data_IF_111063084897
#
_entry.id   IF_111063084897
#
_cell.length_a   1.000
_cell.length_b   1.000
_cell.length_c   1.000
_cell.angle_alpha   90.00
_cell.angle_beta   90.00
_cell.angle_gamma   90.00
#
_symmetry.space_group_name_H-M   'P 1'
#
loop_
_entity.id
_entity.type
_entity.pdbx_description
1 polymer ?
#
# COMPACT_ATOMS: atom_id res chain seq x y z
N UNK A 1 18.47 -17.18 4.89
CA UNK A 1 17.90 -16.48 6.44
C UNK A 1 16.93 -17.23 6.65
N UNK A 2 16.79 -17.06 8.09
CA UNK A 2 15.83 -17.47 8.79
C UNK A 2 14.59 -16.60 9.59
N UNK A 3 13.23 -16.84 8.82
CA UNK A 3 12.55 -15.55 9.52
C UNK A 3 12.01 -16.31 11.13
N UNK A 4 12.59 -15.40 11.95
CA UNK A 4 12.39 -15.57 13.54
C UNK A 4 10.90 -14.80 13.85
N UNK A 5 10.16 -15.60 14.77
CA UNK A 5 8.80 -15.23 14.83
C UNK A 5 8.12 -16.33 14.83
N UNK A 6 6.74 -16.16 15.42
CA UNK A 6 5.81 -17.03 14.82
C UNK A 6 4.48 -16.26 14.64
N UNK A 7 4.23 -16.08 13.62
CA UNK A 7 3.40 -14.96 12.92
C UNK A 7 2.63 -15.98 11.48
N UNK A 8 1.22 -16.42 11.41
CA UNK A 8 0.48 -16.91 10.37
C UNK A 8 1.33 -15.61 9.16
N UNK A 9 1.97 -16.46 7.96
CA UNK A 9 2.10 -15.36 6.49
C UNK A 9 1.27 -16.21 6.01
N UNK A 10 -0.02 -15.50 5.21
CA UNK A 10 -0.72 -15.81 4.27
C UNK A 10 0.06 -16.55 3.06
N UNK A 11 -0.40 -17.64 2.63
CA UNK A 11 0.32 -18.75 1.94
C UNK A 11 1.16 -19.20 1.59
N UNK A 12 1.86 -19.41 3.46
CA UNK A 12 2.30 -20.52 3.68
C UNK A 12 2.29 -21.11 5.20
N UNK A 13 2.50 -22.34 5.05
CA UNK A 13 2.36 -23.46 6.48
C UNK A 13 3.55 -23.03 7.06
N UNK A 14 4.10 -23.05 8.22
CA UNK A 14 5.23 -23.33 9.02
C UNK A 14 5.32 -24.56 9.48
N UNK A 15 6.45 -25.34 9.06
CA UNK A 15 6.68 -26.91 9.68
C UNK A 15 7.93 -26.77 10.54
N UNK A 16 8.06 -26.48 11.27
CA UNK A 16 9.00 -26.70 12.28
C UNK A 16 10.26 -25.23 12.39
N UNK A 17 10.99 -25.15 11.74
CA UNK A 17 11.68 -23.54 11.32
C UNK A 17 11.38 -23.54 10.05
N UNK A 18 10.80 -24.18 9.00
CA UNK A 18 10.71 -23.63 7.62
C UNK A 18 9.30 -23.40 7.34
N UNK A 19 9.16 -22.60 6.05
CA UNK A 19 7.95 -22.05 5.76
C UNK A 19 8.11 -22.77 4.35
N UNK A 20 7.32 -23.72 4.30
CA UNK A 20 6.04 -24.26 3.11
C UNK A 20 5.09 -23.68 2.44
N UNK A 21 5.10 -23.44 0.67
CA UNK A 21 3.95 -22.71 0.17
C UNK A 21 2.96 -23.44 0.20
N UNK A 22 1.36 -22.88 0.89
CA UNK A 22 0.32 -23.61 1.02
C UNK A 22 -0.56 -22.87 -0.25
N UNK A 23 -0.68 -23.92 -1.31
CA UNK A 23 -1.20 -23.24 -2.74
C UNK A 23 -2.53 -22.56 -2.63
N UNK A 24 -3.67 -23.15 -1.83
CA UNK A 24 -4.42 -22.37 -1.41
C UNK A 24 -4.66 -21.37 -1.06
N UNK A 25 -3.93 -20.82 -0.25
CA UNK A 25 -3.33 -19.20 0.06
C UNK A 25 -2.56 -18.42 -0.16
N UNK A 26 -1.76 -19.10 -1.20
CA UNK A 26 -0.69 -18.46 -2.35
C UNK A 26 -1.49 -18.06 -3.42
N UNK A 27 -2.27 -18.78 -4.04
CA UNK A 27 -3.64 -18.36 -5.10
C UNK A 27 -4.07 -16.77 -4.34
N UNK A 28 -4.71 -16.91 -3.47
CA UNK A 28 -5.12 -15.22 -2.71
C UNK A 28 -3.78 -14.14 -2.15
N UNK A 29 -2.44 -14.58 -2.42
CA UNK A 29 -1.22 -13.83 -2.44
C UNK A 29 -1.02 -13.36 -3.83
N UNK A 30 -0.90 -14.27 -4.81
CA UNK A 30 -0.72 -14.29 -6.31
C UNK A 30 -1.77 -12.90 -6.59
N UNK A 31 -3.11 -13.14 -6.16
CA UNK A 31 -4.27 -12.32 -6.77
C UNK A 31 -4.39 -11.00 -6.47
N UNK A 32 -3.91 -10.66 -4.80
CA UNK A 32 -3.80 -9.24 -4.52
C UNK A 32 -2.68 -8.58 -5.20
N UNK A 33 -1.36 -8.85 -5.85
CA UNK A 33 -0.81 -8.26 -6.16
C UNK A 33 -0.95 -8.28 -7.77
N UNK A 34 -1.71 -8.91 -8.22
CA UNK A 34 -2.36 -9.31 -10.14
C UNK A 34 -3.17 -7.98 -9.91
N UNK A 35 -4.43 -7.74 -9.17
CA UNK A 35 -4.82 -6.46 -8.73
C UNK A 35 -4.56 -5.24 -8.90
N UNK A 36 -3.57 -5.50 -7.91
CA UNK A 36 -2.90 -3.88 -7.62
C UNK A 36 -2.16 -3.62 -8.72
N UNK A 37 -1.45 -4.87 -9.75
CA UNK A 37 -0.76 -4.21 -11.09
C UNK A 37 -1.88 -3.94 -11.82
N UNK A 38 -3.08 -4.53 -11.81
CA UNK A 38 -3.98 -3.74 -13.01
C UNK A 38 -4.46 -2.40 -12.31
N UNK A 39 -3.91 -1.37 -11.47
CA UNK A 39 -4.22 -0.44 -10.74
C UNK A 39 -5.41 -0.42 -10.06
N UNK A 40 -6.11 -1.50 -9.22
CA UNK A 40 -6.90 -1.44 -8.43
C UNK A 40 -6.40 -0.59 -7.02
N UNK A 41 -6.98 0.10 -6.37
CA UNK A 41 -6.98 0.03 -5.14
C UNK A 41 -7.46 -0.80 -3.92
N UNK A 42 -6.51 -0.66 -2.67
CA UNK A 42 -6.80 -1.40 -1.69
C UNK A 42 -8.00 -2.35 -1.48
N UNK A 43 -9.06 -0.98 -1.81
CA UNK A 43 -10.67 -1.16 -1.03
C UNK A 43 -11.06 -1.73 -2.23
N UNK A 44 -10.98 -1.86 -3.33
CA UNK A 44 -11.42 -2.42 -4.78
C UNK A 44 -10.83 -4.11 -4.33
N UNK A 45 -9.42 -3.96 -4.09
CA UNK A 45 -8.93 -5.62 -4.19
C UNK A 45 -9.51 -5.99 -3.09
N UNK A 46 -9.90 -5.37 -1.68
CA UNK A 46 -10.93 -6.23 -0.74
C UNK A 46 -12.38 -6.45 -1.19
N UNK A 47 -12.89 -5.68 -1.76
CA UNK A 47 -14.40 -6.27 -2.36
C UNK A 47 -14.13 -7.34 -3.37
N UNK A 48 -13.43 -7.66 -4.07
CA UNK A 48 -12.68 -8.22 -4.87
C UNK A 48 -12.41 -9.54 -4.39
N UNK A 49 -12.05 -9.55 -3.43
CA UNK A 49 -11.61 -11.23 -2.67
C UNK A 49 -12.54 -11.38 -1.46
N UNK A 50 -13.19 -10.65 -1.31
CA UNK A 50 -14.38 -10.73 -0.55
C UNK A 50 -15.23 -11.82 -1.51
N UNK A 51 -15.73 -11.17 -2.29
CA UNK A 51 -16.51 -11.63 -3.77
C UNK A 51 -16.22 -13.20 -4.21
N UNK A 52 -15.04 -13.07 -4.19
CA UNK A 52 -14.20 -14.27 -5.17
C UNK A 52 -14.50 -15.81 -3.75
N UNK A 53 -14.72 -14.79 -2.85
CA UNK A 53 -14.33 -15.75 -1.28
C UNK A 53 -13.30 -16.05 -1.00
N UNK A 54 -12.41 -15.63 -0.89
CA UNK A 54 -10.84 -15.62 -0.95
C UNK A 54 -10.94 -15.39 0.99
N UNK A 55 -9.73 -16.36 1.77
CA UNK A 55 -9.81 -16.50 3.02
C UNK A 55 -8.76 -15.77 3.50
N UNK A 56 -8.64 -14.93 4.68
CA UNK A 56 -7.60 -14.35 5.30
C UNK A 56 -6.56 -15.74 6.08
N UNK A 57 -5.54 -14.84 6.73
CA UNK A 57 -4.63 -15.90 7.12
C UNK A 57 -5.26 -16.24 8.45
N UNK A 58 -6.47 -16.02 8.66
CA UNK A 58 -7.31 -16.75 10.04
C UNK A 58 -8.68 -17.36 9.40
N UNK A 59 -8.42 -17.73 8.08
CA UNK A 59 -9.68 -18.52 7.67
C UNK A 59 -11.04 -16.94 7.73
N UNK A 60 -11.25 -15.66 8.19
CA UNK A 60 -12.09 -15.04 7.34
C UNK A 60 -12.40 -14.78 6.44
N UNK A 61 -13.33 -14.18 6.00
CA UNK A 61 -13.61 -14.13 5.19
C UNK A 61 -13.99 -12.48 4.75
N UNK A 62 -14.11 -11.60 5.60
CA UNK A 62 -13.69 -10.30 5.85
C UNK A 62 -12.51 -9.76 5.91
N UNK A 63 -12.11 -8.99 4.94
CA UNK A 63 -10.63 -8.51 4.26
C UNK A 63 -10.59 -7.04 5.09
N UNK A 64 -9.24 -6.77 5.93
CA UNK A 64 -9.04 -5.05 6.17
C UNK A 64 -8.30 -4.52 5.29
N UNK A 65 -8.35 -3.70 4.68
CA UNK A 65 -7.57 -3.19 4.43
C UNK A 65 -5.87 -2.51 4.39
N UNK A 66 -5.84 -2.61 5.44
CA UNK A 66 -4.82 -2.80 6.44
C UNK A 66 -3.35 -4.01 6.08
N UNK A 67 -4.57 -5.58 6.03
CA UNK A 67 -3.81 -6.76 6.23
C UNK A 67 -3.33 -6.67 4.19
N UNK A 68 -4.18 -6.29 3.58
CA UNK A 68 -3.77 -6.09 1.93
C UNK A 68 -2.33 -4.82 1.97
N UNK A 69 -2.51 -4.21 2.71
CA UNK A 69 -1.37 -3.39 2.65
C UNK A 69 -0.23 -3.62 3.01
N UNK A 70 -0.13 -4.69 4.38
CA UNK A 70 0.80 -5.38 4.90
C UNK A 70 1.41 -6.30 3.83
N UNK A 71 0.39 -7.19 3.05
CA UNK A 71 0.49 -8.32 2.32
C UNK A 71 1.59 -7.38 0.99
N UNK A 72 1.18 -6.52 0.56
CA UNK A 72 2.26 -5.72 -0.82
C UNK A 72 3.67 -5.29 -0.32
N UNK A 73 3.28 -4.99 1.22
CA UNK A 73 4.77 -3.91 1.53
C UNK A 73 5.78 -5.84 1.98
N UNK A 74 5.53 -6.59 2.34
CA UNK A 74 6.15 -7.81 3.00
C UNK A 74 6.58 -8.10 1.70
N UNK A 75 8.20 -8.11 1.62
CA UNK A 75 9.03 -8.22 0.76
C UNK A 75 9.49 -10.15 1.07
N UNK A 76 8.68 -11.03 1.82
CA UNK A 76 8.66 -12.79 2.25
C UNK A 76 8.45 -13.13 0.86
N UNK A 77 6.99 -12.80 0.69
CA UNK A 77 6.69 -12.88 -0.22
C UNK A 77 7.45 -13.24 -2.07
N UNK A 78 8.53 -12.04 -1.95
CA UNK A 78 9.67 -12.37 -2.89
C UNK A 78 10.86 -13.16 -2.62
N UNK A 79 10.75 -13.69 -1.63
CA UNK A 79 12.23 -14.45 -1.58
C UNK A 79 13.21 -14.03 -0.62
N UNK A 80 12.67 -12.68 -0.04
CA UNK A 80 13.37 -11.59 0.47
C UNK A 80 13.48 -11.49 2.31
N UNK A 81 14.25 -11.48 3.25
CA UNK A 81 13.97 -11.10 4.50
C UNK A 81 14.56 -10.36 4.78
N UNK A 82 14.14 -9.45 5.39
CA UNK A 82 14.29 -7.95 6.31
C UNK A 82 14.26 -8.14 7.77
N UNK A 83 15.84 -7.88 8.40
CA UNK A 83 16.05 -7.71 9.86
C UNK A 83 16.17 -6.40 9.77
N UNK A 84 15.82 -6.20 11.38
CA UNK A 84 15.84 -5.08 12.45
C UNK A 84 15.24 -3.85 11.84
N UNK A 85 13.62 -4.47 11.31
CA UNK A 85 12.50 -3.53 11.21
C UNK A 85 12.10 -2.64 11.98
N UNK A 86 12.35 -3.26 13.28
CA UNK A 86 12.25 -2.56 14.81
C UNK A 86 13.34 -2.43 15.88
N UNK A 87 13.77 -1.97 16.61
CA UNK A 87 15.19 -2.07 17.29
C UNK A 87 14.36 -1.04 18.96
N UNK A 88 15.15 -1.61 20.25
CA UNK A 88 14.71 -1.33 21.35
C UNK A 88 16.02 0.03 21.43
N UNK A 89 15.96 1.63 21.20
CA UNK A 89 17.02 2.43 21.41
C UNK A 89 17.16 2.44 23.26
N UNK A 90 16.50 2.46 23.99
CA UNK A 90 16.93 2.05 25.63
C UNK A 90 16.30 1.46 26.06
N UNK A 91 17.51 0.18 26.80
CA UNK A 91 17.64 -0.86 27.45
C UNK A 91 17.14 -0.98 28.45
N UNK A 92 16.92 0.14 29.26
CA UNK A 92 15.79 0.08 30.52
C UNK A 92 14.49 0.15 30.11
N UNK A 93 13.77 1.01 28.91
CA UNK A 93 12.46 1.26 28.98
C UNK A 93 12.01 -0.35 27.62
N UNK A 94 12.72 -0.69 27.17
CA UNK A 94 12.60 -1.49 26.34
C UNK A 94 10.89 -1.14 25.44
N UNK A 95 10.75 -0.95 25.71
CA UNK A 95 10.17 -0.10 24.36
C UNK A 95 10.45 -0.53 22.83
N UNK A 96 9.74 -1.24 21.86
CA UNK A 96 10.36 -1.51 20.13
C UNK A 96 9.88 -0.17 19.74
N UNK A 97 10.62 0.52 18.86
CA UNK A 97 10.13 0.99 17.62
C UNK A 97 10.41 0.78 16.34
N UNK A 98 9.67 1.50 15.45
CA UNK A 98 10.16 1.46 14.35
C UNK A 98 11.61 1.82 13.87
N UNK A 99 12.54 0.70 12.47
CA UNK A 99 13.43 1.61 12.40
C UNK A 99 13.16 2.33 10.82
N UNK A 100 13.17 3.84 11.19
CA UNK A 100 13.07 4.72 10.32
C UNK A 100 14.46 5.05 9.39
N UNK A 101 15.92 4.04 9.25
CA UNK A 101 17.02 4.69 9.12
C UNK A 101 18.24 4.63 10.44
N UNK A 102 17.35 4.55 11.31
CA UNK A 102 18.49 4.87 12.26
C UNK A 102 19.84 4.05 12.88
N UNK A 103 19.18 2.51 12.26
CA UNK A 103 20.19 0.97 11.92
C UNK A 103 20.17 0.28 10.57
N UNK A 104 21.14 0.16 10.09
CA UNK A 104 21.11 -0.37 9.21
C UNK A 104 20.41 -1.71 9.29
N UNK A 105 19.38 -1.97 8.09
CA UNK A 105 18.46 -3.17 7.93
C UNK A 105 19.33 -3.97 6.91
N UNK A 106 18.88 -5.36 7.79
CA UNK A 106 19.85 -6.61 7.40
C UNK A 106 19.05 -6.98 6.25
N UNK A 107 19.37 -7.16 4.80
CA UNK A 107 18.43 -8.05 3.78
C UNK A 107 19.13 -9.30 3.63
N UNK A 108 18.55 -10.13 3.72
CA UNK A 108 19.37 -11.46 3.09
C UNK A 108 18.15 -12.04 2.14
N UNK A 109 18.51 -12.85 0.96
CA UNK A 109 17.88 -14.19 0.72
C UNK A 109 17.24 -15.01 1.24
N UNK A 110 15.93 -15.55 1.36
CA UNK A 110 15.18 -16.37 2.45
C UNK A 110 15.84 -17.87 1.95
N UNK A 111 14.97 -18.54 2.65
CA UNK A 111 15.36 -20.15 2.08
C UNK A 111 13.75 -21.14 1.83
N UNK A 112 13.15 -20.32 1.76
CA UNK A 112 11.68 -20.30 1.41
C UNK A 112 11.37 -20.23 -0.11
N UNK A 113 10.51 -20.66 -0.50
CA UNK A 113 9.87 -20.72 -2.33
C UNK A 113 9.64 -19.05 -2.23
N UNK A 114 9.78 -18.37 -2.93
CA UNK A 114 8.80 -17.25 -3.48
C UNK A 114 7.21 -17.36 -3.90
N UNK A 115 6.51 -16.81 -3.27
CA UNK A 115 4.99 -16.95 -4.18
C UNK A 115 5.02 -15.70 -5.06
N UNK A 116 5.27 -14.71 -5.46
CA UNK A 116 5.65 -13.83 -6.64
C UNK A 116 7.33 -13.43 -6.83
N UNK A 117 7.09 -12.78 -8.40
CA UNK A 117 8.64 -12.68 -8.35
C UNK A 117 9.28 -11.41 -7.99
N UNK A 118 10.37 -11.34 -7.91
CA UNK A 118 11.02 -10.22 -7.04
C UNK A 118 10.56 -8.75 -8.48
N UNK A 119 10.98 -9.13 -9.88
CA UNK A 119 9.98 -7.90 -10.38
C UNK A 119 8.91 -7.41 -10.28
N UNK A 120 7.69 -8.35 -9.95
CA UNK A 120 6.59 -7.87 -9.34
C UNK A 120 6.06 -7.25 -8.37
N UNK A 121 7.03 -7.79 -7.23
CA UNK A 121 7.29 -6.50 -5.97
C UNK A 121 7.45 -5.88 -6.14
N UNK A 122 8.65 -5.41 -6.91
CA UNK A 122 9.69 -4.14 -7.24
C UNK A 122 8.68 -3.10 -8.04
N UNK A 123 7.63 -3.33 -8.90
CA UNK A 123 6.88 -2.92 -9.46
C UNK A 123 5.65 -2.39 -9.04
N UNK A 124 5.13 -3.22 -7.39
CA UNK A 124 4.48 -2.71 -6.10
C UNK A 124 4.80 -1.62 -5.52
N UNK A 125 6.12 -1.93 -5.25
CA UNK A 125 7.05 -1.03 -4.84
C UNK A 125 7.01 0.44 -5.18
N UNK A 126 7.40 0.45 -6.39
CA UNK A 126 7.44 1.54 -7.07
C UNK A 126 5.85 2.35 -7.03
N UNK A 127 4.95 1.71 -7.38
CA UNK A 127 3.78 2.01 -7.31
C UNK A 127 3.13 2.64 -6.04
N UNK A 128 3.71 1.81 -4.66
CA UNK A 128 3.37 2.31 -3.54
C UNK A 128 4.03 3.82 -3.13
N UNK A 129 5.64 3.91 -3.57
CA UNK A 129 6.21 5.04 -3.17
C UNK A 129 5.55 6.59 -4.29
N UNK A 130 5.40 6.03 -5.50
CA UNK A 130 4.64 7.22 -5.79
C UNK A 130 3.60 7.63 -5.58
N UNK A 131 2.61 6.83 -5.38
CA UNK A 131 1.23 7.59 -4.09
C UNK A 131 1.83 7.92 -3.14
N UNK A 132 2.56 7.34 -2.16
CA UNK A 132 3.20 7.71 -0.96
C UNK A 132 3.71 9.08 -1.02
N UNK A 133 4.63 9.98 -2.08
CA UNK A 133 5.25 10.55 -2.04
C UNK A 133 4.11 12.29 -3.17
N UNK A 134 3.05 11.40 -3.94
CA UNK A 134 2.33 12.08 -4.30
C UNK A 134 0.89 12.76 -3.26
N UNK A 135 1.18 11.99 -2.17
CA UNK A 135 0.12 12.36 -0.95
C UNK A 135 1.63 13.34 0.02
N UNK A 136 2.83 13.09 0.38
CA UNK A 136 3.53 13.69 0.95
C UNK A 136 3.22 15.28 0.78
N UNK A 137 3.67 15.07 -0.95
CA UNK A 137 3.88 16.46 -1.60
C UNK A 137 2.60 17.47 -1.18
N UNK A 138 1.40 16.91 -1.13
CA UNK A 138 0.26 17.94 -1.63
C UNK A 138 0.04 18.16 -0.07
N UNK A 139 0.54 17.92 1.21
CA UNK A 139 -0.17 18.40 2.57
C UNK A 139 -1.74 17.72 3.14
N UNK A 140 -1.96 17.18 2.05
CA UNK A 140 -3.53 16.71 1.83
C UNK A 140 -4.48 15.59 2.15
N UNK A 141 -4.60 15.16 3.33
CA UNK A 141 -5.02 14.01 3.56
C UNK A 141 -6.80 14.08 3.17
N UNK A 142 -7.19 13.10 2.06
CA UNK A 142 -8.67 12.90 1.83
C UNK A 142 -9.50 13.46 0.88
N UNK A 143 -8.54 14.57 -0.45
CA UNK A 143 -9.33 15.72 -1.09
C UNK A 143 -9.49 14.52 -2.58
N UNK A 144 -11.03 14.23 -2.77
CA UNK A 144 -11.51 13.74 -4.12
C UNK A 144 -11.14 13.92 -4.96
N UNK A 145 -10.20 13.30 -5.90
CA UNK A 145 -9.47 14.00 -7.35
C UNK A 145 -11.02 14.33 -8.02
N UNK A 146 -10.60 15.60 -8.34
CA UNK A 146 -11.82 16.48 -9.32
C UNK A 146 -11.27 15.49 -10.38
N UNK A 147 -12.84 15.57 -11.08
CA UNK A 147 -13.26 14.73 -12.58
C UNK A 147 -12.86 15.87 -13.15
N UNK A 148 -12.76 16.79 -13.05
CA UNK A 148 -12.68 17.99 -14.00
C UNK A 148 -10.91 17.60 -14.63
N UNK A 149 -10.60 17.98 -15.76
CA UNK A 149 -9.54 17.20 -16.49
C UNK A 149 -8.90 18.81 -16.42
N UNK A 150 -8.63 19.71 -15.97
CA UNK A 150 -8.15 21.29 -16.19
C UNK A 150 -7.95 21.30 -14.82
N UNK A 151 -8.86 21.02 -13.24
CA UNK A 151 -8.27 20.89 -11.99
C UNK A 151 -7.26 20.45 -12.02
N UNK A 152 -7.07 19.37 -12.67
CA UNK A 152 -5.95 18.23 -12.61
C UNK A 152 -4.54 18.41 -12.92
N UNK A 153 -4.75 18.92 -14.63
CA UNK A 153 -3.59 19.70 -15.39
C UNK A 153 -3.27 20.87 -14.62
N UNK A 154 -3.67 22.09 -14.93
CA UNK A 154 -3.55 23.39 -14.34
C UNK A 154 -2.71 23.15 -12.67
N UNK A 155 -1.78 23.59 -13.04
CA UNK A 155 -1.15 24.48 -11.85
C UNK A 155 -0.61 25.79 -11.10
N UNK A 156 -1.27 26.48 -10.33
CA UNK A 156 -0.70 27.60 -9.88
C UNK A 156 0.65 27.89 -9.81
N UNK A 157 0.91 29.19 -10.09
CA UNK A 157 2.54 29.95 -9.80
C UNK A 157 2.95 29.06 -8.03
N UNK A 158 2.39 29.07 -7.35
CA UNK A 158 2.52 28.63 -5.83
C UNK A 158 2.43 27.34 -5.50
N UNK A 159 2.54 26.07 -6.79
CA UNK A 159 2.82 24.74 -7.10
C UNK A 159 1.25 24.27 -6.61
N UNK A 160 0.13 24.90 -5.96
CA UNK A 160 -1.55 24.66 -5.60
C UNK A 160 -2.21 23.94 -7.22
N UNK A 161 -3.03 23.28 -6.97
CA UNK A 161 -4.26 22.85 -8.13
C UNK A 161 -4.71 23.77 -7.69
N UNK A 162 -5.92 24.10 -8.75
CA UNK A 162 -6.70 24.86 -8.98
C UNK A 162 -8.42 23.98 -8.87
N UNK A 163 -9.57 24.40 -8.28
CA UNK A 163 -10.63 24.04 -8.18
C UNK A 163 -11.75 24.29 -8.81
N UNK A 164 -12.44 24.13 -9.55
CA UNK A 164 -13.91 24.72 -10.17
C UNK A 164 -14.55 24.90 -9.36
N UNK A 165 -14.95 26.30 -9.41
CA UNK A 165 -15.91 26.88 -8.24
C UNK A 165 -17.04 27.36 -9.69
N UNK A 166 -18.67 27.33 -8.96
CA UNK A 166 -19.55 28.10 -9.72
C UNK A 166 -19.77 29.41 -9.04
N UNK A 167 -19.18 29.96 -10.56
CA UNK A 167 -18.95 31.39 -10.87
C UNK A 167 -20.58 32.11 -10.29
N UNK A 168 -21.49 31.56 -11.80
CA UNK A 168 -22.84 32.55 -11.32
C UNK A 168 -23.42 31.37 -11.90
N UNK A 169 -25.42 30.96 -11.87
CA UNK A 169 -26.09 30.74 -12.10
C UNK A 169 -26.81 31.10 -13.39
N UNK A 170 -26.89 31.09 -14.12
CA UNK A 170 -28.13 31.68 -15.52
C UNK A 170 -29.22 30.31 -15.68
N UNK A 171 -29.67 31.28 -16.38
CA UNK A 171 -31.15 30.06 -16.99
C UNK A 171 -30.31 28.74 -17.75
N UNK A 172 -29.28 29.53 -18.89
CA UNK A 172 -28.56 28.59 -19.38
C UNK A 172 -27.57 27.54 -18.88
N UNK A 173 -27.57 27.53 -17.72
CA UNK A 173 -27.01 26.23 -17.35
C UNK A 173 -25.69 27.41 -15.99
N UNK A 174 -24.99 26.50 -15.65
CA UNK A 174 -23.60 26.71 -14.33
C UNK A 174 -22.57 27.18 -15.01
N UNK A 175 -22.28 28.71 -14.60
CA UNK A 175 -21.07 29.44 -15.45
C UNK A 175 -19.66 28.73 -14.00
N UNK A 176 -18.31 28.48 -14.16
CA UNK A 176 -17.46 28.00 -13.81
C UNK A 176 -16.08 28.70 -14.08
N UNK A 177 -15.74 28.93 -12.87
CA UNK A 177 -14.23 29.74 -12.54
C UNK A 177 -13.34 28.93 -11.76
N UNK A 178 -12.17 28.57 -12.18
CA UNK A 178 -10.66 28.10 -11.71
C UNK A 178 -10.30 28.97 -10.35
N UNK A 179 -10.17 28.77 -9.57
CA UNK A 179 -9.15 29.54 -8.55
C UNK A 179 -8.62 28.49 -7.98
N UNK A 180 -7.64 29.07 -7.44
CA UNK A 180 -6.42 28.52 -7.16
C UNK A 180 -6.77 27.76 -5.16
N UNK A 181 -6.19 27.26 -4.52
CA UNK A 181 -7.01 26.64 -3.56
C UNK A 181 -6.41 26.87 -2.41
N UNK A 182 -4.92 27.37 -2.68
CA UNK A 182 -4.25 28.43 -1.64
C UNK A 182 -4.90 29.75 -1.35
N UNK A 183 -6.01 30.26 -2.34
CA UNK A 183 -6.38 31.22 -2.00
C UNK A 183 -7.62 31.71 -1.43
N UNK A 184 -8.09 30.01 -1.66
CA UNK A 184 -9.25 29.80 -0.69
C UNK A 184 -9.79 30.07 0.91
N UNK A 185 -8.65 30.66 1.25
CA UNK A 185 -9.11 30.55 2.84
C UNK A 185 -9.39 31.53 2.94
#
# INVERSE_FOLDING_TARGET
GVLYGNGNILGYDRIGKEYVVNELQARTVRRIFDLYLDGNGVRKIQFALEKEGHLTATGLTKWQPGNISRILRNSFYCGTIVYRKQFVPDFLEQKKINNFGEIDKVIVEGRHTPIVTKEQFEKVQQILSSKSESVHNKGYRGKKISKDVWCRKMKCECGSSYNRVTWHKSSEGPQYAYQCYSQIR
#
